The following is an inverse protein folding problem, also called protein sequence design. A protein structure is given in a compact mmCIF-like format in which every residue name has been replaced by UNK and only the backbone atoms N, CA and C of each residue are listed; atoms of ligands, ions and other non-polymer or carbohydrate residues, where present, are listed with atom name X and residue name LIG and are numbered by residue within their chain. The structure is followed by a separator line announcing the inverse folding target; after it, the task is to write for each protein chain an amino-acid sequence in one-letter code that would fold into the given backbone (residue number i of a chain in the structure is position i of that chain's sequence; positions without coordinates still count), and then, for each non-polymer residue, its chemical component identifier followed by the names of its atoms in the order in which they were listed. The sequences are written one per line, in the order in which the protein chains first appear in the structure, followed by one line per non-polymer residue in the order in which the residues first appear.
data_IF_403043334797
#
_entry.id   IF_403043334797
#
_cell.length_a   1.000
_cell.length_b   1.000
_cell.length_c   1.000
_cell.angle_alpha   90.00
_cell.angle_beta   90.00
_cell.angle_gamma   90.00
#
_symmetry.space_group_name_H-M   'P 1'
#
loop_
_entity.id
_entity.type
_entity.pdbx_description
1 polymer ?
#
# COMPACT_ATOMS: atom_id res chain seq x y z
N UNK A 1 -1.64 -11.76 -10.67
CA UNK A 1 -0.66 -11.76 -9.16
C UNK A 1 -2.50 -11.56 -8.04
N UNK A 2 -2.68 -12.49 -7.67
CA UNK A 2 -4.09 -13.22 -6.94
C UNK A 2 -3.82 -12.54 -5.63
N UNK A 3 -2.77 -12.07 -5.46
CA UNK A 3 -2.73 -10.65 -3.88
C UNK A 3 -3.76 -10.25 -4.21
N UNK A 4 -3.25 -9.16 -5.22
CA UNK A 4 -3.50 -7.73 -5.97
C UNK A 4 -4.63 -7.84 -5.90
N UNK A 5 -5.32 -8.82 -6.61
CA UNK A 5 -6.59 -9.24 -7.03
C UNK A 5 -7.83 -9.50 -5.84
N UNK A 6 -7.32 -9.55 -4.79
CA UNK A 6 -8.24 -10.11 -3.04
C UNK A 6 -7.96 -8.76 -2.65
N UNK A 7 -6.59 -8.15 -2.26
CA UNK A 7 -7.41 -6.93 -1.35
C UNK A 7 -7.88 -6.05 -2.33
N UNK A 8 -8.25 -5.82 -3.72
CA UNK A 8 -8.37 -4.77 -4.30
C UNK A 8 -10.35 -5.31 -4.30
N UNK A 9 -10.83 -6.40 -4.17
CA UNK A 9 -11.93 -6.47 -4.42
C UNK A 9 -12.67 -5.85 -3.32
N UNK A 10 -12.54 -6.20 -1.88
CA UNK A 10 -13.32 -5.23 -0.95
C UNK A 10 -13.41 -3.98 -1.04
N UNK A 11 -12.25 -3.54 -1.66
CA UNK A 11 -12.49 -1.54 -1.94
C UNK A 11 -12.60 -1.35 -2.69
N UNK A 12 -12.91 -2.40 -4.22
CA UNK A 12 -12.48 -1.87 -5.50
C UNK A 12 -14.19 -1.15 -5.85
N UNK A 13 -15.32 -0.99 -5.74
CA UNK A 13 -16.21 -0.77 -6.19
C UNK A 13 -16.20 0.55 -5.75
N UNK A 14 -16.29 1.16 -4.23
CA UNK A 14 -15.27 2.81 -3.41
C UNK A 14 -14.62 3.02 -4.20
N UNK A 15 -14.03 2.60 -4.94
CA UNK A 15 -12.76 3.44 -5.26
C UNK A 15 -12.74 3.68 -6.88
N UNK A 16 -13.59 3.12 -7.48
CA UNK A 16 -13.90 3.22 -9.04
C UNK A 16 -15.26 3.86 -8.85
N UNK A 17 -16.07 3.95 -8.19
CA UNK A 17 -16.81 5.12 -7.96
C UNK A 17 -16.44 6.57 -7.55
N UNK A 18 -15.84 6.63 -6.61
CA UNK A 18 -14.71 7.50 -6.31
C UNK A 18 -14.15 8.84 -7.75
N UNK A 19 -12.93 7.76 -8.59
CA UNK A 19 -13.16 8.48 -9.33
C UNK A 19 -13.73 8.47 -10.74
N UNK A 20 -15.42 7.71 -10.85
CA UNK A 20 -15.87 8.43 -11.89
C UNK A 20 -16.59 9.50 -11.54
N UNK A 21 -16.78 9.88 -10.39
CA UNK A 21 -17.12 11.28 -9.93
C UNK A 21 -16.60 12.88 -10.43
N UNK A 22 -17.99 13.75 -10.60
CA UNK A 22 -17.32 14.90 -11.01
C UNK A 22 -16.83 15.68 -10.29
N UNK A 23 -16.98 15.68 -8.96
CA UNK A 23 -16.43 16.22 -7.75
C UNK A 23 -16.70 15.59 -7.06
N UNK A 24 -15.25 15.56 -6.29
CA UNK A 24 -14.55 14.77 -4.96
C UNK A 24 -14.09 13.08 -5.43
N UNK A 25 -13.66 13.26 -6.50
CA UNK A 25 -13.35 12.56 -7.37
C UNK A 25 -11.75 11.64 -7.07
N UNK A 26 -11.36 12.07 -6.04
CA UNK A 26 -10.02 11.49 -5.46
C UNK A 26 -9.95 10.48 -4.61
N UNK A 27 -9.85 9.08 -4.57
CA UNK A 27 -10.05 8.56 -3.04
C UNK A 27 -8.84 8.87 -2.50
N UNK A 28 -8.89 8.34 -0.88
CA UNK A 28 -8.01 8.33 0.37
C UNK A 28 -8.32 7.27 1.01
N UNK A 29 -7.34 6.32 0.87
CA UNK A 29 -6.80 4.98 1.58
C UNK A 29 -6.49 5.26 2.85
N UNK A 30 -7.80 5.32 3.79
CA UNK A 30 -7.21 4.93 5.45
C UNK A 30 -7.54 3.79 6.22
N UNK A 31 -6.28 3.79 6.60
CA UNK A 31 -5.80 2.01 7.19
C UNK A 31 -4.80 2.38 7.94
N UNK A 32 -4.67 1.29 8.98
CA UNK A 32 -3.53 0.80 9.82
C UNK A 32 -2.38 0.51 8.38
N UNK A 33 -0.28 0.82 8.90
CA UNK A 33 0.09 0.17 8.44
C UNK A 33 -0.14 -1.47 7.71
N UNK A 34 0.63 -1.93 6.88
CA UNK A 34 0.54 -3.38 6.80
C UNK A 34 -0.69 -3.89 5.73
N UNK A 35 -1.69 -3.33 6.13
CA UNK A 35 -3.16 -3.50 5.83
C UNK A 35 -3.10 -4.32 3.85
N UNK A 36 -2.41 -2.96 3.14
CA UNK A 36 -2.13 -3.52 2.02
C UNK A 36 -2.82 -2.20 0.97
N UNK A 37 -2.63 -0.99 1.34
CA UNK A 37 -3.03 0.32 0.31
C UNK A 37 -2.21 0.23 -0.39
N UNK A 38 -0.72 0.35 -0.44
CA UNK A 38 -0.05 0.01 -2.01
C UNK A 38 -0.42 -0.51 -2.98
N UNK A 39 -1.11 -2.06 -2.39
CA UNK A 39 -1.32 -3.36 -2.79
C UNK A 39 -2.83 -3.06 -3.82
N UNK A 40 -3.66 -2.12 -3.29
CA UNK A 40 -4.77 -2.05 -3.69
C UNK A 40 -4.27 -0.62 -4.72
N UNK A 41 -3.82 0.28 -5.25
CA UNK A 41 -3.56 0.87 -6.15
C UNK A 41 -2.97 0.48 -7.07
N UNK A 42 -2.01 -0.47 -7.04
CA UNK A 42 -1.44 -1.44 -7.81
C UNK A 42 -2.07 -2.81 -8.17
N UNK A 43 -3.11 -3.01 -7.82
CA UNK A 43 -3.95 -4.00 -8.26
C UNK A 43 -5.21 -3.22 -9.21
N UNK A 44 -5.66 -1.80 -9.04
CA UNK A 44 -6.45 -1.12 -9.75
C UNK A 44 -5.41 -0.84 -11.03
N UNK A 45 -4.18 -0.06 -11.09
CA UNK A 45 -3.45 -0.80 -12.39
C UNK A 45 -3.33 -2.06 -13.08
N UNK A 46 -3.46 -2.96 -12.65
CA UNK A 46 -3.77 -4.38 -12.97
C UNK A 46 -5.24 -4.77 -13.76
N UNK A 47 -5.61 -4.13 -12.98
CA UNK A 47 -7.35 -4.61 -13.87
C UNK A 47 -7.38 -3.12 -14.96
N UNK A 48 -7.04 -2.06 -14.93
CA UNK A 48 -6.81 -0.85 -15.78
C UNK A 48 -6.26 -1.95 -17.13
N UNK A 49 -4.72 -2.33 -17.16
CA UNK A 49 -4.13 -2.83 -17.91
C UNK A 49 -4.89 -4.00 -18.82
N UNK A 50 -5.83 -4.88 -18.04
CA UNK A 50 -6.79 -6.10 -18.28
C UNK A 50 -8.07 -5.57 -19.47
N UNK A 51 -8.53 -4.00 -19.14
CA UNK A 51 -9.46 -3.52 -19.26
C UNK A 51 -10.95 -4.37 -18.19
N UNK A 52 -10.78 -4.29 -17.40
CA UNK A 52 -11.67 -5.30 -16.11
C UNK A 52 -11.84 -3.78 -15.25
N UNK A 53 -12.22 -2.94 -16.22
CA UNK A 53 -12.51 -1.29 -15.62
C UNK A 53 -13.97 -0.90 -15.92
N UNK A 54 -14.31 -0.16 -15.54
CA UNK A 54 -15.74 0.61 -15.95
C UNK A 54 -14.96 1.59 -17.30
N UNK A 55 -15.55 1.53 -18.43
CA UNK A 55 -15.38 2.40 -19.91
C UNK A 55 -14.00 3.52 -20.00
N UNK A 56 -15.22 4.65 -18.87
CA UNK A 56 -14.53 5.42 -18.58
C UNK A 56 -12.85 5.82 -17.70
N UNK A 57 -12.84 4.35 -17.39
CA UNK A 57 -11.20 4.27 -16.33
C UNK A 57 -10.55 3.25 -17.51
N UNK A 58 -10.78 2.72 -18.78
CA UNK A 58 -10.20 1.94 -19.71
C UNK A 58 -8.86 2.15 -20.07
N UNK A 59 -8.58 3.41 -19.99
CA UNK A 59 -7.59 4.27 -21.09
C UNK A 59 -6.55 4.72 -20.29
N UNK A 60 -7.31 4.96 -18.66
CA UNK A 60 -6.36 5.63 -17.72
C UNK A 60 -5.05 4.82 -17.66
N UNK A 61 -3.83 5.43 -16.65
CA UNK A 61 -2.65 5.22 -16.58
C UNK A 61 -2.34 6.01 -14.70
N UNK A 62 -1.83 4.90 -13.84
CA UNK A 62 -1.77 4.88 -12.86
C UNK A 62 -0.24 5.61 -12.55
N UNK A 63 0.52 6.96 -11.80
CA UNK A 63 1.55 7.41 -11.90
C UNK A 63 1.71 7.12 -10.41
N UNK A 64 2.64 6.48 -9.78
CA UNK A 64 3.36 6.48 -8.45
C UNK A 64 3.95 7.28 -8.41
N UNK A 65 3.70 8.27 -7.16
CA UNK A 65 4.61 9.34 -7.10
C UNK A 65 5.78 8.76 -5.75
N UNK A 66 6.97 8.67 -6.49
CA UNK A 66 8.19 8.78 -5.68
C UNK A 66 8.96 10.09 -4.80
N UNK A 67 8.09 10.54 -3.46
CA UNK A 67 8.74 11.17 -2.43
C UNK A 67 10.28 11.55 -2.26
N UNK A 68 10.80 10.21 -1.82
CA UNK A 68 12.10 10.19 -2.25
C UNK A 68 12.58 10.48 -2.94
N UNK A 69 12.39 10.24 -4.43
CA UNK A 69 13.17 10.46 -5.48
C UNK A 69 13.10 11.92 -5.72
N UNK A 70 11.96 12.35 -5.39
CA UNK A 70 11.46 14.14 -5.90
C UNK A 70 12.29 15.30 -4.87
N UNK A 71 12.81 14.40 -3.47
CA UNK A 71 13.94 15.08 -2.41
C UNK A 71 15.12 14.83 -2.76
N UNK A 72 15.61 13.90 -3.65
CA UNK A 72 17.15 13.24 -3.70
C UNK A 72 17.95 14.54 -4.19
N UNK A 73 18.64 14.99 -3.83
CA UNK A 73 19.41 15.98 -4.27
C UNK A 73 19.13 17.31 -4.48
N UNK A 74 18.34 17.75 -3.72
CA UNK A 74 17.63 18.71 -3.37
C UNK A 74 17.95 19.46 -2.02
N UNK A 75 19.03 21.02 -2.42
CA UNK A 75 19.40 21.45 -1.24
C UNK A 75 18.81 22.57 -1.21
N UNK A 76 17.71 23.33 -1.71
CA UNK A 76 16.51 24.13 -1.02
C UNK A 76 15.09 23.79 -1.02
N UNK A 77 14.14 24.11 -0.70
CA UNK A 77 12.83 24.37 -0.70
C UNK A 77 12.33 24.09 -2.14
N UNK A 78 12.79 25.29 -2.77
CA UNK A 78 12.61 25.74 -4.12
C UNK A 78 12.99 24.47 -5.31
N UNK A 79 13.75 24.05 -5.16
CA UNK A 79 14.35 22.82 -6.26
C UNK A 79 13.32 21.62 -5.91
N UNK A 80 12.41 21.18 -4.90
CA UNK A 80 11.21 20.27 -4.72
C UNK A 80 9.93 21.04 -4.89
N UNK A 81 9.65 22.23 -4.74
CA UNK A 81 8.76 22.86 -5.42
C UNK A 81 8.51 22.56 -6.82
N UNK A 82 10.05 23.13 -7.31
CA UNK A 82 9.93 23.33 -9.29
C UNK A 82 9.82 21.44 -9.90
N UNK A 83 10.40 20.86 -9.11
CA UNK A 83 10.31 19.23 -9.08
C UNK A 83 9.07 18.85 -9.30
N UNK A 84 7.80 19.19 -7.85
CA UNK A 84 6.53 18.85 -8.15
C UNK A 84 5.61 20.11 -9.02
N UNK A 85 5.73 21.17 -9.14
CA UNK A 85 4.86 21.82 -10.50
C UNK A 85 5.15 21.07 -11.51
N UNK A 86 6.37 20.77 -11.95
CA UNK A 86 6.97 20.10 -13.13
C UNK A 86 6.22 19.07 -13.33
N UNK A 87 6.13 18.29 -12.75
CA UNK A 87 5.23 16.99 -12.57
C UNK A 87 3.66 17.17 -12.85
N UNK A 88 3.42 18.10 -12.09
CA UNK A 88 1.61 18.15 -11.45
C UNK A 88 1.55 18.76 -13.21
N UNK A 89 1.98 19.49 -13.39
CA UNK A 89 2.01 19.77 -15.14
C UNK A 89 1.61 18.66 -16.19
N UNK A 90 2.73 18.33 -16.23
CA UNK A 90 2.89 16.94 -17.43
C UNK A 90 1.52 16.09 -16.75
N UNK A 91 1.06 15.89 -16.03
CA UNK A 91 -0.14 14.94 -15.29
C UNK A 91 -1.45 15.52 -15.93
N UNK A 92 -1.21 17.03 -15.64
CA UNK A 92 -2.79 18.06 -16.42
C UNK A 92 -3.20 17.64 -17.41
N UNK A 93 -1.45 17.86 -18.55
CA UNK A 93 -1.88 17.72 -19.62
C UNK A 93 -1.85 16.19 -20.35
N UNK A 94 -2.45 15.45 -19.41
CA UNK A 94 -2.52 13.93 -20.06
C UNK A 94 -3.85 13.76 -19.04
N UNK A 95 -5.25 13.89 -19.83
CA UNK A 95 -6.65 13.49 -19.05
C UNK A 95 -6.74 12.48 -18.91
N UNK A 96 -6.33 11.13 -18.77
CA UNK A 96 -6.15 9.93 -18.19
C UNK A 96 -5.24 9.87 -17.28
N UNK A 97 -4.31 10.86 -16.86
CA UNK A 97 -2.74 10.13 -15.83
C UNK A 97 -4.26 10.45 -14.42
N UNK A 98 -3.45 9.41 -13.47
CA UNK A 98 -4.17 8.99 -12.05
C UNK A 98 -2.78 9.22 -11.07
N UNK A 99 -2.71 10.17 -10.30
CA UNK A 99 -1.24 9.91 -9.61
C UNK A 99 -1.66 9.14 -8.23
N UNK A 100 -0.97 8.39 -7.58
CA UNK A 100 -1.05 7.66 -6.70
C UNK A 100 0.51 8.47 -5.66
N UNK A 101 -0.37 8.91 -4.28
CA UNK A 101 0.56 9.39 -3.72
C UNK A 101 0.42 8.16 -1.97
N UNK A 102 1.57 7.59 -1.98
CA UNK A 102 1.29 6.80 -0.81
C UNK A 102 2.24 7.97 0.28
N UNK A 103 1.66 7.49 1.47
CA UNK A 103 1.51 8.66 2.89
C UNK A 103 1.38 9.78 2.03
N UNK A 104 0.59 9.94 1.96
CA UNK A 104 0.21 11.59 1.38
C UNK A 104 0.37 12.58 2.91
N UNK A 105 0.09 12.23 3.49
CA UNK A 105 0.41 12.78 5.01
C UNK A 105 2.00 13.79 4.92
N UNK A 106 2.35 13.10 4.63
CA UNK A 106 4.37 13.58 4.45
C UNK A 106 4.00 14.61 3.66
N UNK A 107 3.55 15.16 3.07
CA UNK A 107 3.63 16.03 1.81
C UNK A 107 2.41 17.37 2.35
N UNK A 108 1.82 16.80 2.92
CA UNK A 108 0.62 17.71 3.17
C UNK A 108 0.83 18.37 4.94
N UNK A 109 1.36 17.52 6.03
CA UNK A 109 1.66 17.80 6.96
C UNK A 109 2.46 18.67 7.52
N UNK A 110 3.43 18.42 6.98
CA UNK A 110 5.23 18.51 7.43
C UNK A 110 5.33 20.01 7.70
N UNK A 111 4.42 20.89 7.18
CA UNK A 111 4.50 22.30 7.41
C UNK A 111 4.41 23.06 8.96
N UNK A 112 3.16 22.71 9.82
CA UNK A 112 3.35 23.21 11.28
C UNK A 112 4.20 22.82 12.07
N UNK A 113 5.35 21.63 12.61
CA UNK A 113 6.30 21.53 13.09
C UNK A 113 7.60 21.53 13.57
N UNK A 114 8.25 22.22 12.32
CA UNK A 114 9.55 21.97 12.31
C UNK A 114 9.98 23.10 11.04
N UNK A 115 10.58 24.60 11.46
CA UNK A 115 10.47 25.70 10.85
C UNK A 115 11.45 25.07 9.38
N UNK A 116 11.39 24.18 7.92
CA UNK A 116 11.76 23.81 7.23
C UNK A 116 10.81 23.20 6.32
N UNK A 117 9.76 22.25 6.72
CA UNK A 117 9.09 21.13 5.72
C UNK A 117 8.33 21.56 4.96
N UNK A 118 8.75 20.75 3.60
CA UNK A 118 8.06 20.69 2.22
C UNK A 118 6.57 21.06 2.64
N UNK A 119 5.59 22.06 1.82
CA UNK A 119 4.07 22.41 2.25
C UNK A 119 4.50 22.44 0.47
N UNK A 120 3.71 21.20 0.36
CA UNK A 120 3.32 20.46 -0.92
C UNK A 120 1.87 20.78 -1.39
N UNK A 121 1.06 20.67 0.16
CA UNK A 121 -0.62 20.74 0.25
C UNK A 121 -0.58 22.31 -1.09
N UNK A 122 -0.09 23.40 -0.65
CA UNK A 122 -0.36 25.03 -1.34
C UNK A 122 -0.15 24.72 -2.95
N UNK A 123 0.37 23.24 -3.35
CA UNK A 123 0.65 23.20 -4.86
C UNK A 123 -0.56 22.24 -5.15
N UNK A 124 -1.03 21.00 -4.17
CA UNK A 124 -1.80 20.02 -4.44
C UNK A 124 -3.10 20.62 -4.73
N UNK A 125 -3.66 21.49 -3.79
CA UNK A 125 -4.33 22.36 -3.55
C UNK A 125 -5.96 22.41 -4.66
N UNK A 126 -4.44 23.51 -5.40
CA UNK A 126 -5.47 24.53 -6.69
C UNK A 126 -5.96 23.14 -7.66
N UNK A 127 -4.65 22.37 -8.10
CA UNK A 127 -4.79 21.16 -9.11
C UNK A 127 -5.92 20.47 -8.48
N UNK A 128 -6.17 19.94 -7.25
CA UNK A 128 -7.69 19.25 -6.71
C UNK A 128 -8.43 20.02 -7.23
N UNK A 129 -8.30 21.28 -7.11
CA UNK A 129 -9.68 22.21 -7.45
C UNK A 129 -10.55 22.07 -8.94
N UNK A 130 -9.28 22.13 -9.53
CA UNK A 130 -9.94 21.63 -10.88
C UNK A 130 -11.24 20.56 -11.55
N UNK A 131 -10.84 19.58 -10.50
CA UNK A 131 -11.64 18.63 -11.24
C UNK A 131 -11.24 17.46 -12.55
N UNK A 132 -10.19 18.38 -12.90
CA UNK A 132 -9.86 17.22 -13.87
C UNK A 132 -8.61 16.63 -13.77
N UNK A 133 -7.99 16.68 -13.07
CA UNK A 133 -6.90 15.98 -11.70
C UNK A 133 -7.39 14.62 -10.81
N UNK A 134 -6.94 13.54 -11.04
CA UNK A 134 -7.34 12.75 -10.68
C UNK A 134 -5.86 11.82 -9.89
N UNK A 135 -6.49 12.21 -8.28
CA UNK A 135 -5.56 11.44 -7.02
C UNK A 135 -6.23 10.71 -6.54
N UNK A 136 -5.10 9.53 -6.47
CA UNK A 136 -5.45 8.28 -5.13
C UNK A 136 -4.03 8.29 -4.18
N UNK A 137 -4.80 8.92 -2.68
CA UNK A 137 -3.94 8.85 -1.65
C UNK A 137 -3.84 7.72 -0.55
N UNK A 138 -2.73 7.91 -0.14
CA UNK A 138 -2.74 6.41 0.88
C UNK A 138 -2.62 7.28 2.19
N UNK A 139 -2.78 7.17 3.44
CA UNK A 139 -2.53 7.73 5.37
C UNK A 139 -3.32 6.78 5.78
N UNK A 140 -2.79 6.68 7.08
CA UNK A 140 -3.22 6.21 8.54
C UNK A 140 -4.36 6.58 9.05
N UNK A 141 -5.01 6.05 10.09
CA UNK A 141 -6.48 6.84 10.69
C UNK A 141 -5.41 7.50 12.18
N UNK A 142 -4.30 7.90 12.16
CA UNK A 142 -3.77 8.90 13.05
C UNK A 142 -3.09 9.98 12.14
N UNK A 143 -3.17 9.73 11.39
CA UNK A 143 -2.42 10.93 10.47
C UNK A 143 -3.72 11.30 9.53
N UNK A 144 -4.95 10.73 9.37
CA UNK A 144 -5.73 11.24 8.39
C UNK A 144 -6.68 12.18 9.37
N UNK A 145 -6.94 11.83 11.11
CA UNK A 145 -7.29 12.91 11.87
C UNK A 145 -6.48 13.91 12.14
N UNK A 146 -5.28 13.80 12.04
CA UNK A 146 -4.11 14.58 12.52
C UNK A 146 -4.30 16.05 11.38
N UNK A 147 -4.20 16.03 10.28
CA UNK A 147 -4.17 16.69 9.14
C UNK A 147 -5.16 16.60 8.19
N UNK A 148 -5.59 15.91 7.55
CA UNK A 148 -7.54 15.82 7.08
C UNK A 148 -8.23 16.40 7.27
N UNK A 149 -8.70 15.87 8.56
CA UNK A 149 -9.87 16.69 9.23
C UNK A 149 -9.78 17.62 9.36
N UNK A 150 -8.57 18.18 9.87
CA UNK A 150 -8.30 19.87 9.69
C UNK A 150 -7.96 20.40 8.90
N UNK A 151 -7.56 20.16 7.81
CA UNK A 151 -7.52 20.71 6.67
C UNK A 151 -8.58 20.80 5.53
N UNK A 152 -9.66 21.98 5.61
CA UNK A 152 -11.07 21.94 5.33
C UNK A 152 -11.08 21.57 3.47
N UNK A 153 -9.95 21.90 2.99
CA UNK A 153 -9.69 22.66 1.96
C UNK A 153 -9.56 21.12 0.97
N UNK A 154 -8.57 20.17 1.63
CA UNK A 154 -8.12 19.30 0.92
C UNK A 154 -9.67 17.52 1.89
N UNK A 155 -9.85 17.86 2.91
CA UNK A 155 -11.08 16.95 2.87
C UNK A 155 -12.62 17.18 2.09
N UNK A 156 -12.18 17.92 1.68
CA UNK A 156 -13.72 18.36 0.26
C UNK A 156 -13.16 17.94 -0.64
N UNK A 157 -12.18 17.57 -1.30
CA UNK A 157 -11.10 17.21 -2.59
C UNK A 157 -11.40 15.35 -2.52
N UNK A 158 -11.47 15.04 -1.42
CA UNK A 158 -10.79 13.54 -1.20
C UNK A 158 -12.32 12.97 -0.56
N UNK A 159 -12.66 11.61 -0.81
CA UNK A 159 -13.97 10.84 -0.90
C UNK A 159 -12.81 9.63 0.37
N UNK A 160 -12.85 9.87 1.63
CA UNK A 160 -12.35 8.82 2.42
C UNK A 160 -12.46 7.32 2.00
N UNK A 161 -11.95 6.30 1.86
CA UNK A 161 -12.43 4.83 2.09
C UNK A 161 -11.39 4.26 3.08
N UNK A 162 -11.95 3.84 3.99
CA UNK A 162 -11.78 2.30 4.83
C UNK A 162 -10.94 1.63 4.51
N UNK A 163 -9.76 1.65 4.48
CA UNK A 163 -9.14 -0.06 4.31
C UNK A 163 -9.19 -0.42 5.48
N UNK A 164 -10.04 -1.56 6.29
CA UNK A 164 -9.72 -2.47 7.14
C UNK A 164 -8.43 -3.96 7.46
N UNK A 165 -7.91 -4.07 8.53
CA UNK A 165 -7.23 -5.14 8.45
C UNK A 165 -7.74 -6.38 7.55
N UNK A 166 -7.18 -7.44 6.83
CA UNK A 166 -7.76 -8.28 6.15
C UNK A 166 -8.45 -9.83 7.13
N UNK A 167 -9.41 -9.94 6.68
CA UNK A 167 -9.84 -11.59 7.52
C UNK A 167 -8.71 -12.26 7.16
N UNK A 168 -8.85 -13.56 8.20
CA UNK A 168 -7.80 -14.57 8.08
C UNK A 168 -8.48 -15.25 6.64
N UNK A 169 -9.02 -15.25 6.44
CA UNK A 169 -9.91 -16.55 4.95
C UNK A 169 -9.33 -15.35 3.86
N UNK A 170 -8.99 -14.37 4.00
CA UNK A 170 -8.66 -13.20 2.72
C UNK A 170 -7.33 -13.33 2.87
N UNK A 171 -6.47 -13.14 4.17
CA UNK A 171 -5.23 -13.35 4.66
C UNK A 171 -4.71 -14.90 3.52
N UNK A 172 -5.36 -16.07 4.46
CA UNK A 172 -4.71 -17.23 3.81
C UNK A 172 -4.66 -17.13 2.30
N UNK A 173 -5.81 -16.86 1.74
CA UNK A 173 -6.02 -16.66 0.07
C UNK A 173 -4.98 -15.43 -0.16
N UNK A 174 -4.29 -14.69 0.41
CA UNK A 174 -3.12 -13.64 -0.24
C UNK A 174 -1.68 -14.27 -0.09
N UNK A 175 -1.69 -15.35 1.15
CA UNK A 175 -0.67 -15.86 0.74
C UNK A 175 -0.54 -17.45 0.10
N UNK A 176 -1.48 -17.87 -0.24
CA UNK A 176 -1.61 -19.17 -1.35
C UNK A 176 -1.29 -17.72 -2.88
N UNK A 177 -1.59 -16.78 -2.74
CA UNK A 177 -1.38 -16.49 -4.44
C UNK A 177 0.31 -15.82 -4.43
N UNK A 178 0.66 -15.09 -3.48
CA UNK A 178 2.23 -15.17 -2.85
C UNK A 178 2.84 -16.49 -3.03
N UNK A 179 2.67 -17.48 -2.75
CA UNK A 179 3.67 -18.76 -2.39
C UNK A 179 4.51 -19.18 -3.43
N UNK A 180 3.96 -19.21 -4.97
CA UNK A 180 4.97 -19.28 -5.93
C UNK A 180 6.13 -18.48 -6.02
N UNK A 181 5.74 -17.39 -5.48
CA UNK A 181 7.20 -16.67 -5.71
C UNK A 181 7.77 -16.54 -4.78
N UNK A 182 7.40 -16.37 -3.59
CA UNK A 182 8.45 -16.88 -2.18
C UNK A 182 9.34 -18.51 -2.38
N UNK A 183 8.47 -19.45 -3.11
CA UNK A 183 8.92 -20.39 -3.05
C UNK A 183 10.33 -20.29 -3.94
N UNK A 184 10.01 -20.06 -5.22
CA UNK A 184 10.90 -19.37 -6.39
C UNK A 184 12.13 -18.66 -5.88
N UNK A 185 12.10 -18.02 -4.80
CA UNK A 185 12.64 -17.03 -4.38
C UNK A 185 13.93 -17.63 -2.59
N UNK A 186 13.31 -18.17 -2.28
CA UNK A 186 13.96 -19.63 -1.21
C UNK A 186 14.35 -20.75 -1.56
N UNK A 187 13.84 -21.26 -2.68
CA UNK A 187 14.05 -22.17 -3.15
C UNK A 187 13.35 -23.34 -2.54
N UNK A 188 12.20 -23.42 -1.93
CA UNK A 188 11.28 -24.00 -0.85
C UNK A 188 10.07 -24.41 -1.41
N UNK A 189 9.23 -25.04 -0.51
CA UNK A 189 7.78 -25.04 -0.85
C UNK A 189 7.42 -25.03 0.43
N UNK A 190 6.13 -24.24 0.53
CA UNK A 190 5.02 -24.34 1.21
C UNK A 190 3.92 -25.66 1.45
N UNK A 191 3.66 -25.82 2.48
CA UNK A 191 2.58 -26.42 2.73
C UNK A 191 1.22 -25.90 2.91
N UNK A 192 -0.01 -26.49 2.56
CA UNK A 192 -1.16 -25.37 2.60
C UNK A 192 -1.08 -24.86 4.04
N UNK A 193 -0.87 -26.15 4.84
CA UNK A 193 -0.69 -25.89 6.47
C UNK A 193 -0.28 -24.88 6.76
N UNK A 194 1.08 -24.64 6.04
CA UNK A 194 2.39 -24.11 6.92
C UNK A 194 1.39 -22.33 6.07
N UNK A 195 1.17 -22.25 5.37
CA UNK A 195 0.27 -20.78 4.64
C UNK A 195 -1.11 -20.41 6.17
N UNK A 196 -1.83 -21.59 6.59
CA UNK A 196 -2.96 -21.36 7.49
C UNK A 196 -2.41 -21.37 8.94
N UNK A 197 -1.12 -21.37 9.10
CA UNK A 197 -0.79 -21.71 10.27
C UNK A 197 0.16 -20.24 10.37
N UNK A 198 1.05 -19.52 9.30
CA UNK A 198 1.43 -18.33 9.38
C UNK A 198 -0.01 -16.90 9.49
N UNK A 199 -0.68 -17.02 8.79
CA UNK A 199 -1.94 -16.15 9.31
C UNK A 199 -2.35 -16.28 10.54
N UNK A 200 -2.54 -17.56 11.09
CA UNK A 200 -3.45 -18.05 12.55
C UNK A 200 -2.66 -17.51 13.57
N UNK A 201 -1.47 -17.91 13.42
CA UNK A 201 -0.22 -17.36 14.21
C UNK A 201 -0.05 -16.03 14.86
N UNK A 202 0.55 -15.17 13.13
CA UNK A 202 0.95 -14.14 13.14
C UNK A 202 -0.69 -13.44 13.90
N UNK A 203 -1.77 -13.66 13.10
CA UNK A 203 -2.96 -12.87 13.81
C UNK A 203 -3.20 -12.83 15.81
N UNK A 204 -2.59 -14.38 16.09
CA UNK A 204 -2.74 -14.39 17.47
C UNK A 204 -1.22 -13.33 18.43
N UNK A 205 -0.39 -13.85 17.61
CA UNK A 205 0.58 -13.86 19.26
C UNK A 205 1.43 -12.58 18.51
N UNK A 206 1.47 -11.91 17.45
CA UNK A 206 2.00 -10.60 16.77
C UNK A 206 1.05 -9.79 16.86
N UNK A 207 1.16 -8.53 17.51
CA UNK A 207 0.18 -7.78 18.27
C UNK A 207 0.86 -6.27 17.29
N UNK A 208 1.92 -5.85 17.05
CA UNK A 208 2.23 -4.42 17.06
C UNK A 208 2.41 -4.16 15.21
N UNK A 209 1.54 -5.44 14.30
CA UNK A 209 1.46 -5.17 12.86
C UNK A 209 0.23 -5.53 12.73
N UNK A 210 -0.23 -5.40 11.36
CA UNK A 210 -1.52 -5.90 10.91
C UNK A 210 -1.31 -7.63 9.78
N UNK A 211 -2.47 -7.50 9.89
CA UNK A 211 -2.91 -8.40 8.46
C UNK A 211 -3.20 -7.42 7.78
N UNK A 212 -2.72 -8.10 6.07
CA UNK A 212 -1.76 -9.52 5.52
C UNK A 212 -0.23 -9.32 5.99
N UNK A 213 0.33 -8.16 6.30
CA UNK A 213 1.96 -7.82 6.68
C UNK A 213 2.44 -9.16 7.21
N UNK A 214 2.29 -8.96 8.80
CA UNK A 214 2.83 -9.75 9.45
C UNK A 214 3.07 -11.13 9.04
N UNK A 215 1.63 -11.79 8.13
CA UNK A 215 1.62 -12.82 8.24
C UNK A 215 2.66 -13.55 6.51
N UNK A 216 2.98 -11.71 5.47
CA UNK A 216 3.85 -12.22 4.61
C UNK A 216 5.55 -12.34 5.57
N UNK A 217 5.16 -11.27 6.26
CA UNK A 217 6.71 -11.98 6.48
C UNK A 217 6.91 -13.02 7.50
N UNK A 218 6.02 -13.72 8.13
CA UNK A 218 6.26 -14.80 8.92
C UNK A 218 6.86 -15.92 7.47
N UNK A 219 5.94 -15.84 6.36
CA UNK A 219 6.38 -17.09 5.20
C UNK A 219 7.86 -16.40 4.80
N UNK A 220 8.07 -15.49 4.18
CA UNK A 220 9.19 -14.87 3.92
C UNK A 220 10.45 -15.07 4.92
N UNK A 221 10.62 -14.90 6.53
CA UNK A 221 11.18 -15.08 7.36
C UNK A 221 11.70 -16.63 7.44
N UNK A 222 10.80 -17.90 7.22
CA UNK A 222 11.00 -19.19 7.45
C UNK A 222 11.50 -19.24 5.69
N UNK A 223 11.05 -19.00 5.00
CA UNK A 223 12.22 -19.57 3.84
C UNK A 223 13.71 -18.68 3.60
N UNK A 224 13.59 -17.91 4.03
CA UNK A 224 15.26 -16.90 4.50
C UNK A 224 15.66 -17.75 5.23
N UNK A 225 15.30 -18.39 6.68
CA UNK A 225 15.44 -19.11 7.63
C UNK A 225 16.43 -20.08 7.00
N UNK A 226 16.12 -21.06 6.03
CA UNK A 226 16.73 -22.30 5.03
C UNK A 226 17.73 -21.87 4.89
N UNK A 227 17.84 -21.06 3.93
CA UNK A 227 19.22 -20.59 3.39
C UNK A 227 20.16 -20.31 4.41
N UNK A 228 20.48 -19.63 5.32
CA UNK A 228 21.19 -19.91 6.85
C UNK A 228 21.81 -20.77 7.43
N UNK A 229 21.14 -21.76 6.84
CA UNK A 229 21.05 -23.18 7.62
C UNK A 229 22.33 -23.95 6.63
N UNK A 230 23.45 -24.75 7.25
CA UNK A 230 24.37 -25.64 6.65
C UNK A 230 23.04 -26.74 5.43
N UNK A 231 23.62 -26.66 4.76
CA UNK A 231 23.27 -27.82 3.91
C UNK A 231 22.59 -28.56 3.71
N UNK A 232 22.98 -29.58 4.70
CA UNK A 232 22.54 -30.79 5.64
C UNK A 232 21.30 -31.04 6.39
N UNK A 233 21.26 -29.56 6.60
CA UNK A 233 20.42 -29.33 8.01
C UNK A 233 19.32 -28.46 6.96
N UNK A 234 19.00 -28.48 5.84
CA UNK A 234 18.22 -27.41 4.99
C UNK A 234 17.05 -28.25 4.65
N UNK A 235 15.82 -27.88 4.76
CA UNK A 235 14.57 -28.27 4.63
C UNK A 235 14.29 -27.56 3.88
N UNK A 236 13.58 -28.22 2.51
CA UNK A 236 12.73 -27.99 1.22
C UNK A 236 11.77 -27.52 1.20
N UNK A 237 11.12 -28.16 2.06
CA UNK A 237 9.53 -28.64 2.73
C UNK A 237 8.88 -27.40 3.66
N UNK A 238 8.87 -26.09 3.88
CA UNK A 238 8.16 -25.36 4.64
C UNK A 238 6.50 -25.66 5.75
N UNK A 239 6.79 -26.22 6.82
CA UNK A 239 5.85 -27.27 7.59
C UNK A 239 5.22 -25.93 8.49
N UNK A 240 3.88 -26.45 9.04
CA UNK A 240 3.78 -25.64 10.26
C UNK A 240 4.61 -25.33 12.01
N UNK A 241 5.44 -26.66 11.69
CA UNK A 241 6.72 -26.29 12.90
C UNK A 241 7.48 -25.13 12.65
N UNK A 242 8.37 -25.16 10.90
CA UNK A 242 9.17 -23.72 10.91
C UNK A 242 8.25 -22.66 11.38
N UNK A 243 7.11 -22.50 10.65
CA UNK A 243 5.98 -21.32 10.88
C UNK A 243 6.22 -20.93 12.69
N UNK A 244 6.05 -22.40 13.25
CA UNK A 244 5.94 -21.73 14.91
C UNK A 244 7.24 -21.73 15.37
N UNK A 245 8.33 -21.99 14.88
CA UNK A 245 9.43 -21.76 15.00
C UNK A 245 10.07 -20.00 14.71
N UNK A 246 9.38 -19.56 13.88
CA UNK A 246 9.84 -18.18 13.35
C UNK A 246 8.87 -17.43 14.54
N UNK A 247 7.50 -17.88 14.84
CA UNK A 247 6.25 -16.84 14.78
C UNK A 247 6.89 -16.72 16.99
N UNK A 248 7.10 -18.11 17.44
CA UNK A 248 7.88 -18.49 18.71
C UNK A 248 9.15 -17.10 18.64
N UNK A 249 9.98 -17.12 17.86
CA UNK A 249 10.60 -15.83 17.84
C UNK A 249 10.40 -14.21 17.74
N UNK A 250 9.68 -14.06 16.45
CA UNK A 250 8.89 -13.16 16.37
C UNK A 250 8.26 -12.18 17.52
N UNK A 251 7.09 -13.28 18.45
CA UNK A 251 6.69 -13.14 19.34
C UNK A 251 7.20 -13.36 21.06
N UNK A 252 8.71 -13.09 20.60
CA UNK A 252 9.95 -13.62 22.04
C UNK A 252 9.12 -14.39 22.93
N UNK A 253 8.47 -15.42 22.73
CA UNK A 253 7.53 -16.97 23.73
C UNK A 253 8.81 -17.83 23.67
N UNK A 254 9.07 -17.99 24.72
CA UNK A 254 10.00 -19.37 25.27
C UNK A 254 9.47 -20.54 24.06
N UNK A 255 10.08 -21.18 23.37
CA UNK A 255 9.95 -22.45 22.27
C UNK A 255 10.15 -23.64 23.17
#
# INVERSE_FOLDING_TARGET
STLILTLFQTCALPILQTLCRRRKNNPLLVGEAGVGKTAIAEGLAWKIIKKDVPEVLANHQIYALDIGALLAGTKYRGDFEQRLKAILKQLLDDPNAILFIDEIHTMIGAGAASGGTLDAANLLKPVLNTGQFRCIGATTFSEYRGIFEKDHALSRRFQKIDVPETSMEETVAILRGLKSRYEAHHGVKYTAVALTSAAELSARFINDRNLPDKAIDIIDEAGAAQKILPKSKQRKIISKHEIENVVAKAARIPS
#
